data_IF_936493240310
#
_entry.id   IF_936493240310
#
_cell.length_a   1.000
_cell.length_b   1.000
_cell.length_c   1.000
_cell.angle_alpha   90.00
_cell.angle_beta   90.00
_cell.angle_gamma   90.00
#
_symmetry.space_group_name_H-M   'P 1'
#
loop_
_entity.id
_entity.type
_entity.pdbx_description
1 polymer ?
#
# COMPACT_ATOMS: atom_id res chain seq x y z
N UNK A 1 -7.77 -10.79 64.49
CA UNK A 1 -7.05 -9.98 63.32
C UNK A 1 -7.74 -10.29 62.24
N UNK A 2 -7.63 -9.27 61.56
CA UNK A 2 -9.22 -9.31 60.44
C UNK A 2 -7.89 -9.10 59.23
N UNK A 3 -7.89 -9.83 58.24
CA UNK A 3 -6.68 -9.73 56.76
C UNK A 3 -8.02 -9.00 55.81
N UNK A 4 -7.79 -7.66 55.58
CA UNK A 4 -8.55 -7.45 54.72
C UNK A 4 -8.03 -7.43 52.96
N UNK A 5 -8.45 -8.58 52.04
CA UNK A 5 -7.81 -8.50 51.00
C UNK A 5 -8.59 -7.36 50.35
N UNK A 6 -7.59 -6.14 49.79
CA UNK A 6 -7.89 -5.44 48.54
C UNK A 6 -7.83 -6.36 46.99
N UNK A 7 -9.01 -6.19 46.92
CA UNK A 7 -9.11 -6.58 44.91
C UNK A 7 -8.67 -5.42 44.45
N UNK A 8 -7.46 -5.50 43.58
CA UNK A 8 -7.11 -4.49 43.12
C UNK A 8 -7.93 -4.87 41.23
N UNK A 9 -8.96 -4.08 41.27
CA UNK A 9 -9.21 -3.71 39.54
C UNK A 9 -8.19 -3.66 38.45
N UNK A 10 -7.59 -4.74 37.65
CA UNK A 10 -7.14 -4.46 36.87
C UNK A 10 -7.76 -3.52 35.59
N UNK A 11 -7.84 -2.27 35.76
CA UNK A 11 -8.50 -1.23 34.60
C UNK A 11 -7.80 -2.49 32.99
N UNK A 12 -8.87 -2.88 32.74
CA UNK A 12 -8.39 -3.22 30.91
C UNK A 12 -8.14 -1.89 30.59
N UNK A 13 -6.63 -1.70 30.06
CA UNK A 13 -5.97 -0.77 28.63
C UNK A 13 -6.98 -0.99 27.62
N UNK A 14 -7.62 0.53 27.76
CA UNK A 14 -8.67 0.44 26.14
C UNK A 14 -7.47 0.49 25.27
N UNK A 15 -7.77 0.01 24.34
CA UNK A 15 -7.41 -0.57 22.95
C UNK A 15 -7.23 0.56 22.07
N UNK A 16 -5.84 0.69 22.02
CA UNK A 16 -5.52 2.38 21.41
C UNK A 16 -5.62 2.51 20.09
N UNK A 17 -6.56 2.94 19.42
CA UNK A 17 -6.59 3.15 18.05
C UNK A 17 -5.85 4.96 17.79
N UNK A 18 -5.56 4.90 16.28
CA UNK A 18 -4.75 5.48 15.85
C UNK A 18 -5.20 6.51 15.02
N UNK A 19 -5.43 7.69 15.19
CA UNK A 19 -6.44 8.87 14.52
C UNK A 19 -5.94 9.76 13.38
N UNK A 20 -6.09 9.23 11.95
CA UNK A 20 -4.98 9.51 11.02
C UNK A 20 -6.11 10.25 9.65
N UNK A 21 -5.42 11.26 9.84
CA UNK A 21 -6.21 12.22 8.51
C UNK A 21 -6.00 12.11 7.06
N UNK A 22 -6.19 12.03 6.16
CA UNK A 22 -5.77 11.70 4.37
C UNK A 22 -6.67 13.25 3.88
N UNK A 23 -5.40 13.33 3.36
CA UNK A 23 -5.79 14.58 2.67
C UNK A 23 -5.07 15.13 1.27
N UNK A 24 -5.01 15.28 0.35
CA UNK A 24 -5.00 15.22 -1.23
C UNK A 24 -3.84 16.77 -0.81
N UNK A 25 -2.73 16.75 -1.68
CA UNK A 25 -1.84 18.02 -2.09
C UNK A 25 -2.14 18.16 -3.04
N UNK A 26 -2.48 19.33 -3.31
CA UNK A 26 -2.81 19.89 -5.10
C UNK A 26 -1.99 21.49 -5.26
N UNK A 27 -0.75 21.47 -4.50
CA UNK A 27 0.20 22.85 -4.93
C UNK A 27 0.88 22.82 -6.00
N UNK A 28 1.37 21.78 -6.73
CA UNK A 28 1.92 21.64 -7.86
C UNK A 28 1.04 22.05 -8.86
N UNK A 29 0.97 22.84 -9.92
CA UNK A 29 0.29 23.05 -10.67
C UNK A 29 -0.35 21.41 -11.77
N UNK A 30 0.98 20.66 -12.07
CA UNK A 30 0.63 19.88 -12.71
C UNK A 30 0.04 18.06 -11.97
N UNK A 31 -0.36 18.65 -10.64
CA UNK A 31 -1.27 17.48 -10.18
C UNK A 31 -2.55 17.60 -10.71
N UNK A 32 -3.59 16.42 -10.07
CA UNK A 32 -4.86 16.30 -10.16
C UNK A 32 -5.40 17.71 -9.27
N UNK A 33 -6.50 18.54 -9.60
CA UNK A 33 -7.28 18.98 -8.86
C UNK A 33 -8.00 18.76 -7.98
N UNK A 34 -8.32 19.23 -6.80
CA UNK A 34 -9.76 19.02 -6.26
C UNK A 34 -11.28 18.72 -6.53
N UNK A 35 -11.70 18.00 -5.75
CA UNK A 35 -13.73 18.55 -6.53
C UNK A 35 -13.97 17.48 -7.03
N UNK A 36 -12.55 17.17 -8.01
CA UNK A 36 -13.06 15.93 -9.46
C UNK A 36 -13.65 14.34 -8.85
N UNK A 37 -14.44 14.13 -9.78
CA UNK A 37 -14.67 12.70 -9.15
C UNK A 37 -13.62 11.68 -8.86
N UNK A 38 -12.64 11.72 -9.63
CA UNK A 38 -11.96 10.33 -9.40
C UNK A 38 -10.82 10.97 -8.00
N UNK A 39 -10.73 12.39 -7.32
CA UNK A 39 -9.83 12.43 -6.22
C UNK A 39 -11.09 11.75 -5.29
N UNK A 40 -12.80 11.76 -5.21
CA UNK A 40 -13.53 11.04 -4.28
C UNK A 40 -13.72 9.35 -4.25
N UNK A 41 -13.41 9.04 -5.26
CA UNK A 41 -13.04 7.95 -5.60
C UNK A 41 -11.98 7.18 -4.68
N UNK A 42 -10.79 7.96 -4.97
CA UNK A 42 -9.17 7.80 -4.16
C UNK A 42 -9.41 7.64 -2.85
N UNK A 43 -10.23 8.96 -2.46
CA UNK A 43 -10.48 9.01 -0.72
C UNK A 43 -10.69 7.99 -0.29
N UNK A 44 -12.55 7.58 -1.10
CA UNK A 44 -13.40 6.32 -0.68
C UNK A 44 -12.13 4.92 -0.62
N UNK A 45 -11.02 4.75 -1.37
CA UNK A 45 -10.15 3.51 -1.28
C UNK A 45 -9.73 3.58 -0.34
N UNK A 46 -8.86 5.03 -0.06
CA UNK A 46 -8.20 5.25 1.01
C UNK A 46 -8.31 5.08 2.16
N UNK A 47 -10.11 5.14 2.87
CA UNK A 47 -10.86 4.72 3.67
C UNK A 47 -11.09 3.66 4.05
N UNK A 48 -11.13 3.24 2.54
CA UNK A 48 -11.85 1.51 3.09
C UNK A 48 -10.36 0.73 2.89
N UNK A 49 -9.59 0.92 2.79
CA UNK A 49 -8.23 0.02 2.73
C UNK A 49 -7.54 0.65 4.44
N UNK A 50 -7.52 1.63 4.79
CA UNK A 50 -6.62 2.10 6.23
C UNK A 50 -7.59 1.61 6.93
N UNK A 51 -9.18 1.43 6.96
CA UNK A 51 -10.50 0.77 7.96
C UNK A 51 -10.54 -0.52 7.73
N UNK A 52 -9.94 -1.28 6.56
CA UNK A 52 -10.26 -2.69 6.29
C UNK A 52 -9.46 -3.31 7.55
N UNK A 53 -10.95 -4.33 7.92
CA UNK A 53 -10.34 -5.68 8.75
C UNK A 53 -8.93 -6.20 8.78
N UNK A 54 -8.32 -6.36 7.52
CA UNK A 54 -7.05 -7.18 7.44
C UNK A 54 -5.98 -6.50 8.17
N UNK A 55 -6.49 -4.87 7.77
CA UNK A 55 -5.34 -3.71 8.05
C UNK A 55 -5.55 -3.96 9.93
N UNK A 56 -6.72 -3.72 10.16
CA UNK A 56 -6.72 -4.17 11.74
C UNK A 56 -6.40 -5.12 12.57
N UNK A 57 -6.43 -6.62 11.65
CA UNK A 57 -5.61 -7.47 12.39
C UNK A 57 -4.14 -7.40 12.29
N UNK A 58 -2.74 -7.04 11.50
CA UNK A 58 -2.43 -6.71 11.44
C UNK A 58 -1.60 -5.61 12.64
N UNK A 59 -2.54 -4.34 12.78
CA UNK A 59 -2.05 -3.35 13.40
C UNK A 59 -2.01 -4.16 14.87
N UNK A 60 -3.51 -5.31 15.61
CA UNK A 60 -3.28 -5.83 16.74
C UNK A 60 -1.60 -6.41 17.22
N UNK A 61 -1.10 -6.52 16.00
CA UNK A 61 0.06 -7.38 16.60
C UNK A 61 1.32 -6.08 17.38
N UNK A 62 0.97 -5.09 17.12
CA UNK A 62 1.78 -3.93 17.43
C UNK A 62 1.02 -3.22 18.57
N UNK A 63 -0.06 -3.91 19.00
CA UNK A 63 -0.73 -3.46 20.02
C UNK A 63 -1.56 -2.11 19.47
N UNK A 64 -2.01 -2.01 18.41
CA UNK A 64 -3.27 -0.80 17.87
C UNK A 64 -4.05 -1.81 17.56
N UNK A 65 -5.44 -1.38 17.92
CA UNK A 65 -6.95 -1.73 17.48
C UNK A 65 -7.02 -1.75 16.22
N UNK A 66 -6.94 -0.52 15.72
CA UNK A 66 -6.68 0.13 14.48
C UNK A 66 -6.63 1.59 14.35
N UNK A 67 -6.98 2.17 12.61
CA UNK A 67 -6.85 3.17 12.78
C UNK A 67 -8.06 4.01 12.52
N UNK A 68 -8.27 4.81 12.89
CA UNK A 68 -9.56 5.93 12.68
C UNK A 68 -9.29 6.73 11.74
N UNK A 69 -9.79 6.64 10.38
CA UNK A 69 -9.57 7.60 9.31
C UNK A 69 -10.31 8.52 9.04
N UNK A 70 -9.98 9.52 9.11
CA UNK A 70 -10.81 11.08 8.92
C UNK A 70 -10.58 11.78 7.64
N UNK A 71 -11.87 11.86 6.57
CA UNK A 71 -11.69 12.32 5.66
C UNK A 71 -11.81 14.35 5.70
N UNK A 72 -10.40 14.56 4.76
CA UNK A 72 -10.13 15.86 4.35
C UNK A 72 -11.89 16.90 4.72
N UNK A 73 -12.71 16.42 4.07
CA UNK A 73 -13.89 17.01 3.83
C UNK A 73 -15.04 16.80 5.32
N UNK A 74 -14.32 16.13 5.98
CA UNK A 74 -15.49 15.97 7.59
C UNK A 74 -14.51 16.95 8.24
N UNK A 75 -13.02 17.34 8.56
CA UNK A 75 -12.29 17.89 9.18
C UNK A 75 -12.45 19.48 8.76
N UNK A 76 -12.76 19.76 7.33
CA UNK A 76 -12.78 20.81 6.97
C UNK A 76 -14.23 22.15 6.98
N UNK A 77 -14.89 20.83 6.64
CA UNK A 77 -16.55 21.80 6.79
C UNK A 77 -16.86 21.63 8.52
N UNK A 78 -16.28 21.02 9.77
CA UNK A 78 -16.77 21.17 10.51
C UNK A 78 -16.00 22.63 11.58
N UNK A 79 -14.88 23.12 10.96
CA UNK A 79 -13.49 23.29 11.84
C UNK A 79 -13.57 24.86 11.67
N UNK A 80 -15.00 25.63 10.82
CA UNK A 80 -14.94 26.36 10.40
C UNK A 80 -13.58 27.27 10.11
N UNK A 81 -12.83 27.01 9.42
CA UNK A 81 -11.10 27.61 9.05
C UNK A 81 -11.06 27.49 7.83
N UNK A 82 -11.79 28.63 7.09
CA UNK A 82 -11.35 29.00 5.82
C UNK A 82 -10.93 28.34 5.00
N UNK A 83 -12.44 27.56 4.47
CA UNK A 83 -12.44 26.89 3.46
C UNK A 83 -13.20 27.73 2.53
N UNK A 84 -12.06 27.85 1.75
CA UNK A 84 -12.79 29.03 0.22
C UNK A 84 -13.13 27.80 -0.84
N UNK A 85 -13.90 28.00 -1.41
CA UNK A 85 -15.00 26.51 -2.03
C UNK A 85 -14.15 27.18 -3.33
N UNK A 86 -13.58 28.58 -3.54
CA UNK A 86 -13.42 29.15 -4.52
C UNK A 86 -11.40 28.66 -4.99
N UNK A 87 -10.97 28.42 -3.83
CA UNK A 87 -9.70 28.28 -4.04
C UNK A 87 -9.82 26.59 -4.25
N UNK A 88 -8.94 26.24 -5.30
CA UNK A 88 -8.97 25.59 -6.42
C UNK A 88 -7.01 24.83 -5.70
N UNK A 89 -6.20 25.23 -4.62
CA UNK A 89 -5.10 24.80 -4.49
C UNK A 89 -4.59 25.45 -3.15
N UNK A 90 -3.72 24.05 -2.48
CA UNK A 90 -3.52 24.90 -1.29
C UNK A 90 -2.25 24.08 -0.53
N UNK A 91 -1.36 24.98 0.04
CA UNK A 91 -0.21 24.30 0.31
C UNK A 91 -0.47 23.58 1.39
N UNK A 92 0.80 22.82 1.45
CA UNK A 92 1.23 21.93 2.45
C UNK A 92 1.17 22.65 4.09
N UNK A 93 1.68 23.29 4.16
CA UNK A 93 1.37 23.97 5.27
C UNK A 93 0.40 24.96 6.28
N UNK A 94 -0.67 25.09 4.97
CA UNK A 94 -2.55 25.08 5.29
C UNK A 94 -3.07 24.27 6.01
N UNK A 95 -2.39 22.59 4.76
CA UNK A 95 -3.55 21.80 4.92
C UNK A 95 -2.89 21.38 6.25
N UNK A 96 -1.55 21.56 6.85
CA UNK A 96 -1.27 20.78 8.08
C UNK A 96 -1.44 21.62 9.00
N UNK A 97 -1.65 22.79 9.20
CA UNK A 97 -2.42 24.14 9.89
C UNK A 97 -4.09 23.42 10.36
N UNK A 98 -4.19 22.85 9.37
CA UNK A 98 -6.09 22.47 9.32
C UNK A 98 -6.21 20.88 9.92
N UNK A 99 -5.17 20.17 9.75
CA UNK A 99 -4.87 18.90 10.21
C UNK A 99 -5.13 18.83 12.06
N UNK A 100 -3.99 19.57 12.50
CA UNK A 100 -3.55 19.69 13.71
C UNK A 100 -3.91 20.88 14.74
N UNK A 101 -5.70 21.65 13.23
CA UNK A 101 -6.56 22.81 14.67
C UNK A 101 -7.53 22.06 14.52
N UNK A 102 -8.01 21.26 14.65
CA UNK A 102 -9.18 20.08 14.71
C UNK A 102 -9.39 20.33 16.41
N UNK A 103 -10.78 21.23 16.95
CA UNK A 103 -10.72 20.85 17.91
C UNK A 103 -11.49 19.66 18.65
N UNK A 104 -11.06 19.48 20.00
CA UNK A 104 -11.83 18.09 20.58
C UNK A 104 -10.53 16.34 19.69
N UNK A 105 -10.03 16.33 18.97
CA UNK A 105 -9.58 15.12 18.76
C UNK A 105 -8.12 15.54 18.19
N UNK A 106 -6.97 14.65 18.64
CA UNK A 106 -5.55 14.64 18.76
C UNK A 106 -5.34 13.98 17.41
N UNK A 107 -5.39 14.88 16.12
CA UNK A 107 -4.61 13.96 14.66
C UNK A 107 -3.19 13.60 15.35
N UNK A 108 -2.85 12.14 15.31
CA UNK A 108 -1.63 11.65 15.59
C UNK A 108 -0.66 11.44 13.88
N UNK A 109 -1.10 11.15 13.04
CA UNK A 109 -0.96 11.23 11.96
C UNK A 109 -1.64 11.56 10.92
N UNK A 110 -0.86 12.21 10.11
CA UNK A 110 -1.38 13.16 8.43
C UNK A 110 -0.55 12.53 7.27
N UNK A 111 -1.67 11.81 6.31
CA UNK A 111 -1.38 11.17 5.27
C UNK A 111 -1.14 12.73 4.57
N UNK A 112 -0.68 13.27 3.63
CA UNK A 112 -0.49 13.98 2.27
C UNK A 112 -0.33 12.96 1.34
N UNK A 113 -0.98 13.35 0.19
CA UNK A 113 -0.76 12.47 -0.90
C UNK A 113 -0.73 13.57 -2.50
N UNK A 114 0.07 13.49 -3.36
CA UNK A 114 -0.43 13.77 -4.41
C UNK A 114 0.25 12.99 -5.74
N UNK A 115 -1.49 13.62 -6.50
CA UNK A 115 -1.34 12.43 -8.16
C UNK A 115 -0.90 13.22 -9.13
N UNK A 116 -0.60 13.06 -9.81
CA UNK A 116 -0.24 13.29 -11.23
C UNK A 116 -0.62 12.09 -12.11
N UNK A 117 -1.35 12.67 -13.28
CA UNK A 117 -1.64 11.78 -14.24
C UNK A 117 -1.73 12.47 -15.58
N UNK A 118 -1.44 11.68 -16.32
CA UNK A 118 -1.46 12.29 -17.73
C UNK A 118 -1.80 11.23 -18.87
N UNK A 119 -2.45 12.00 -20.33
CA UNK A 119 -2.60 10.81 -21.22
C UNK A 119 -1.50 11.00 -21.79
N UNK A 120 -1.06 10.13 -22.60
CA UNK A 120 0.31 9.66 -23.06
C UNK A 120 -0.08 9.23 -24.82
N UNK A 121 -0.08 9.90 -26.22
CA UNK A 121 -0.15 9.16 -26.89
C UNK A 121 0.44 7.83 -27.47
N UNK A 122 0.18 6.78 -27.80
CA UNK A 122 1.07 5.88 -28.04
C UNK A 122 1.54 6.54 -29.55
N UNK A 123 2.40 6.10 -29.83
CA UNK A 123 3.57 6.92 -30.82
C UNK A 123 3.16 5.92 -32.47
N UNK A 124 2.51 4.99 -32.29
CA UNK A 124 2.30 3.54 -33.83
C UNK A 124 1.13 3.34 -33.56
N UNK A 125 -0.41 3.61 -32.27
CA UNK A 125 -1.27 3.54 -32.41
C UNK A 125 -2.43 4.85 -31.80
N UNK A 126 -3.10 5.05 -32.45
CA UNK A 126 -4.22 6.02 -31.92
C UNK A 126 -4.94 5.72 -30.93
N UNK A 127 -4.64 5.01 -29.86
CA UNK A 127 -4.69 4.80 -28.35
C UNK A 127 -3.58 5.55 -27.40
N UNK A 128 -4.65 6.16 -26.31
CA UNK A 128 -3.93 7.03 -25.27
C UNK A 128 -3.54 5.99 -24.04
N UNK A 129 -2.48 6.12 -23.53
CA UNK A 129 -1.78 5.35 -22.87
C UNK A 129 -2.37 6.48 -21.31
N UNK A 130 -2.46 6.21 -20.31
CA UNK A 130 -2.61 6.78 -18.44
C UNK A 130 -0.89 6.14 -18.18
N UNK A 131 -0.41 7.45 -18.04
CA UNK A 131 0.56 7.93 -17.14
C UNK A 131 0.32 7.97 -16.14
N UNK A 132 0.36 7.36 -14.66
CA UNK A 132 0.01 7.93 -13.53
C UNK A 132 1.40 8.08 -12.62
N UNK A 133 1.16 9.20 -11.64
CA UNK A 133 2.21 8.51 -10.42
C UNK A 133 1.58 9.37 -9.08
N UNK A 134 1.64 8.68 -8.14
CA UNK A 134 1.39 9.43 -6.99
C UNK A 134 2.26 9.21 -5.93
N UNK A 135 2.62 10.28 -4.90
CA UNK A 135 3.64 10.40 -4.19
C UNK A 135 2.90 10.56 -2.90
N UNK A 136 3.07 10.52 -1.20
CA UNK A 136 2.32 10.24 -0.59
C UNK A 136 3.98 10.31 0.67
N UNK A 137 3.43 10.77 1.57
CA UNK A 137 3.98 11.33 3.07
C UNK A 137 2.76 11.13 4.08
N UNK A 138 3.71 10.45 5.45
CA UNK A 138 2.72 10.56 6.68
C UNK A 138 3.87 11.73 7.28
N UNK A 139 2.90 12.24 8.36
CA UNK A 139 3.77 13.52 8.88
C UNK A 139 3.23 13.38 10.51
N UNK A 140 4.08 12.98 11.64
CA UNK A 140 3.35 13.26 13.17
C UNK A 140 3.24 14.90 13.32
N UNK A 141 2.56 15.29 14.91
CA UNK A 141 1.65 16.27 14.80
C UNK A 141 3.49 17.37 15.24
N UNK A 142 4.26 17.03 14.92
CA UNK A 142 5.83 17.80 15.26
C UNK A 142 6.08 17.74 14.16
N UNK A 143 5.41 17.64 12.52
CA UNK A 143 6.12 17.69 11.47
C UNK A 143 6.86 16.76 10.80
N UNK A 144 7.75 15.86 11.93
CA UNK A 144 8.22 14.87 11.14
C UNK A 144 7.81 13.92 10.22
N UNK A 145 8.55 13.42 9.24
CA UNK A 145 8.12 12.40 8.34
C UNK A 145 8.26 11.05 9.26
N UNK A 146 7.02 10.26 9.18
CA UNK A 146 7.26 8.93 9.96
C UNK A 146 7.13 8.03 8.39
N UNK A 147 6.61 8.25 7.03
CA UNK A 147 6.92 7.74 6.18
C UNK A 147 6.57 8.17 4.84
N UNK A 148 6.52 7.85 4.08
CA UNK A 148 6.61 8.25 2.45
C UNK A 148 7.14 7.30 1.64
N UNK A 149 6.65 7.22 0.04
CA UNK A 149 7.28 6.10 -0.70
C UNK A 149 6.66 7.19 -2.35
N UNK A 150 7.01 6.86 -3.11
CA UNK A 150 6.51 7.54 -4.41
C UNK A 150 5.68 6.03 -5.11
N UNK A 151 4.48 5.54 -5.49
CA UNK A 151 4.17 4.49 -6.28
C UNK A 151 3.87 5.36 -7.43
N UNK A 152 4.44 4.61 -8.56
CA UNK A 152 4.82 4.55 -10.12
C UNK A 152 3.84 3.78 -11.01
N UNK A 153 2.59 3.80 -10.93
CA UNK A 153 2.11 3.57 -12.41
C UNK A 153 2.47 3.67 -13.66
N UNK A 154 3.77 3.11 -13.67
CA UNK A 154 4.69 3.03 -15.10
C UNK A 154 3.94 2.09 -15.27
N UNK A 155 2.63 1.99 -16.18
CA UNK A 155 2.14 1.37 -16.68
C UNK A 155 2.71 0.88 -18.38
N UNK A 156 3.93 1.37 -18.74
CA UNK A 156 4.34 1.11 -20.30
C UNK A 156 3.13 1.25 -21.04
N UNK A 157 1.96 1.93 -20.57
CA UNK A 157 0.56 2.11 -21.27
C UNK A 157 -0.60 1.00 -20.34
N UNK A 158 -0.98 1.51 -19.85
CA UNK A 158 -2.79 0.65 -19.76
C UNK A 158 -3.29 1.27 -20.61
N UNK A 159 -3.88 0.55 -22.25
CA UNK A 159 -4.12 1.05 -22.64
C UNK A 159 -5.84 1.33 -22.50
N UNK A 160 -6.49 2.56 -22.55
CA UNK A 160 -8.11 2.78 -22.22
C UNK A 160 -8.93 2.16 -22.83
N UNK A 161 -8.79 1.05 -23.56
CA UNK A 161 -9.13 -0.03 -24.94
C UNK A 161 -10.77 -0.20 -24.85
N UNK A 162 -11.35 -0.16 -23.51
CA UNK A 162 -12.69 -0.08 -22.88
C UNK A 162 -13.55 0.83 -23.18
N UNK A 163 -13.27 1.80 -23.18
CA UNK A 163 -13.73 3.37 -23.02
C UNK A 163 -13.91 3.98 -24.74
N UNK A 164 -14.17 3.17 -25.57
CA UNK A 164 -14.24 2.74 -26.99
C UNK A 164 -13.07 4.04 -27.52
N UNK A 165 -12.00 2.83 -27.71
CA UNK A 165 -10.80 3.28 -28.52
C UNK A 165 -11.14 2.81 -30.12
N UNK A 166 -11.55 3.96 -30.42
CA UNK A 166 -11.94 3.62 -31.69
C UNK A 166 -11.96 2.75 -33.02
N UNK A 167 -12.96 1.72 -32.65
CA UNK A 167 -13.53 1.27 -33.61
C UNK A 167 -14.60 2.68 -34.19
N UNK A 168 -14.33 2.77 -35.46
CA UNK A 168 -14.90 3.76 -36.30
C UNK A 168 -15.12 5.48 -35.73
N UNK A 169 -14.23 5.97 -35.07
CA UNK A 169 -14.93 7.51 -35.26
C UNK A 169 -15.28 8.16 -34.25
N UNK A 170 -15.73 7.21 -33.36
CA UNK A 170 -16.27 6.99 -32.55
C UNK A 170 -15.68 7.68 -31.35
N UNK A 171 -15.97 9.13 -30.70
CA UNK A 171 -15.34 9.59 -29.74
C UNK A 171 -14.99 8.54 -27.83
N UNK A 172 -14.18 8.97 -27.35
CA UNK A 172 -14.17 7.72 -26.22
C UNK A 172 -15.27 8.67 -25.20
N UNK A 173 -16.36 7.30 -24.41
CA UNK A 173 -16.95 7.81 -23.80
C UNK A 173 -16.19 8.59 -22.36
N UNK A 174 -16.29 9.87 -21.88
CA UNK A 174 -15.72 10.39 -20.66
C UNK A 174 -16.22 9.59 -20.07
N UNK A 175 -17.03 9.26 -19.33
CA UNK A 175 -17.57 8.95 -18.33
C UNK A 175 -16.58 7.28 -17.91
N UNK A 176 -16.54 6.32 -18.34
CA UNK A 176 -15.65 5.35 -18.79
C UNK A 176 -14.22 5.65 -18.59
N UNK A 177 -13.69 6.92 -19.28
CA UNK A 177 -12.23 7.23 -19.31
C UNK A 177 -11.91 7.58 -17.55
N UNK A 178 -13.03 8.52 -17.23
CA UNK A 178 -13.06 8.83 -15.57
C UNK A 178 -12.90 7.48 -14.60
N UNK A 179 -14.11 6.80 -15.22
CA UNK A 179 -13.69 5.05 -14.32
C UNK A 179 -12.75 4.52 -14.34
N UNK A 180 -12.20 4.38 -16.04
CA UNK A 180 -11.11 3.49 -15.36
C UNK A 180 -10.01 3.91 -15.31
N UNK A 181 -9.38 5.48 -15.02
CA UNK A 181 -8.77 6.12 -14.26
C UNK A 181 -8.85 6.12 -12.90
N UNK A 182 -10.16 6.16 -12.85
CA UNK A 182 -10.50 6.16 -11.17
C UNK A 182 -10.22 4.71 -10.62
N UNK A 183 -10.49 3.72 -11.00
CA UNK A 183 -10.25 2.49 -10.70
C UNK A 183 -8.41 2.23 -10.85
N UNK A 184 -7.84 2.49 -11.37
CA UNK A 184 -6.67 2.40 -11.45
C UNK A 184 -5.58 2.96 -10.33
N UNK A 185 -6.22 4.45 -9.99
CA UNK A 185 -5.51 5.42 -9.66
C UNK A 185 -5.78 4.58 -7.64
N UNK A 186 -7.33 4.30 -7.62
CA UNK A 186 -7.67 3.38 -6.57
C UNK A 186 -6.85 2.10 -6.41
N UNK A 187 -6.10 1.41 -6.96
CA UNK A 187 -5.26 0.50 -6.76
C UNK A 187 -4.05 0.77 -6.33
N UNK A 188 -3.66 2.40 -6.49
CA UNK A 188 -2.41 3.01 -6.22
C UNK A 188 -2.80 3.34 -5.17
N UNK A 189 -3.85 3.79 -4.87
CA UNK A 189 -4.19 3.95 -3.07
C UNK A 189 -4.76 3.42 -2.45
N UNK A 190 -4.60 2.13 -3.15
CA UNK A 190 -4.68 1.03 -1.76
C UNK A 190 -3.71 0.12 -1.80
N UNK A 191 -2.77 0.33 -2.28
CA UNK A 191 -1.14 -0.44 -2.41
C UNK A 191 -0.72 0.26 -1.63
N UNK A 192 -0.59 1.92 -1.73
CA UNK A 192 -0.04 2.98 -0.57
C UNK A 192 -0.31 3.06 0.83
N UNK A 193 -1.93 2.93 1.03
CA UNK A 193 -2.61 2.66 2.10
C UNK A 193 -2.16 1.31 2.88
N UNK A 194 -2.24 0.12 2.27
CA UNK A 194 -1.31 -1.13 2.99
C UNK A 194 -0.13 -0.83 3.28
N UNK A 195 0.83 0.17 2.77
CA UNK A 195 2.25 0.37 3.00
C UNK A 195 2.41 0.96 4.47
N UNK A 196 1.29 2.24 4.13
CA UNK A 196 1.67 3.18 4.90
C UNK A 196 1.02 2.43 6.42
N UNK A 197 -0.10 1.58 6.49
CA UNK A 197 -0.41 1.29 7.82
C UNK A 197 0.89 0.36 8.20
N UNK A 198 1.53 -0.23 7.54
CA UNK A 198 2.31 -1.06 7.89
C UNK A 198 3.53 -0.44 8.55
N UNK A 199 3.88 1.05 7.93
CA UNK A 199 4.59 1.51 8.54
C UNK A 199 4.12 2.62 9.71
N UNK A 200 3.37 3.18 10.01
CA UNK A 200 2.33 3.53 10.82
C UNK A 200 2.60 2.77 12.43
N UNK A 201 2.30 1.34 12.25
CA UNK A 201 2.13 -0.07 13.05
C UNK A 201 3.54 -0.28 13.71
N UNK A 202 4.80 -0.28 12.98
CA UNK A 202 6.11 -0.07 13.09
C UNK A 202 6.55 1.00 13.55
N UNK A 203 6.33 2.21 13.77
CA UNK A 203 6.94 3.62 14.35
C UNK A 203 5.90 4.13 15.40
N UNK A 204 4.50 3.96 15.25
CA UNK A 204 3.71 4.29 16.27
C UNK A 204 3.12 3.40 17.63
N UNK A 205 3.56 2.03 17.18
CA UNK A 205 3.53 0.66 18.08
C UNK A 205 4.42 0.91 18.42
N UNK A 206 5.60 1.52 18.66
CA UNK A 206 7.29 1.25 18.52
C UNK A 206 6.69 2.15 20.38
N UNK A 207 6.06 3.61 20.12
CA UNK A 207 6.33 4.55 20.99
C UNK A 207 4.93 3.99 22.21
N UNK A 208 3.64 3.34 21.52
CA UNK A 208 2.88 2.58 22.73
C UNK A 208 3.56 1.70 23.05
N UNK A 209 4.04 0.77 23.01
CA UNK A 209 4.75 -0.65 23.50
C UNK A 209 6.15 -0.25 24.33
N UNK A 210 6.35 1.00 24.12
CA UNK A 210 7.68 1.49 25.24
C UNK A 210 7.18 2.07 26.21
N UNK A 211 6.12 2.49 26.53
CA UNK A 211 5.18 3.22 27.74
C UNK A 211 4.83 1.97 28.53
N UNK A 212 4.76 0.67 28.73
CA UNK A 212 4.40 -0.07 29.33
C UNK A 212 5.55 -1.24 29.56
N UNK A 213 6.44 -0.76 29.92
CA UNK A 213 7.32 -1.90 30.89
C UNK A 213 8.17 -1.24 31.52
N UNK A 214 7.56 -0.15 32.59
CA UNK A 214 8.48 -0.10 33.97
C UNK A 214 7.86 -1.06 34.93
N UNK A 215 8.31 -2.30 34.96
CA UNK A 215 8.12 -3.50 35.85
C UNK A 215 8.54 -4.88 35.45
N UNK A 216 9.86 -5.02 36.30
CA UNK A 216 10.58 -6.04 35.80
C UNK A 216 10.12 -7.41 35.72
N UNK A 217 11.26 -8.36 34.65
CA UNK A 217 10.48 -9.33 34.00
C UNK A 217 11.36 -9.67 32.98
N UNK A 218 12.40 -10.84 32.97
CA UNK A 218 13.36 -11.34 32.25
C UNK A 218 12.41 -11.81 31.32
N UNK A 219 12.44 -11.85 30.13
CA UNK A 219 11.81 -13.04 29.33
C UNK A 219 11.77 -12.52 27.50
N UNK A 220 12.30 -13.15 26.78
CA UNK A 220 12.85 -12.85 25.58
C UNK A 220 12.27 -12.48 24.38
N UNK A 221 12.26 -11.57 24.03
CA UNK A 221 11.65 -11.23 22.79
C UNK A 221 12.60 -10.83 21.66
N UNK A 222 12.16 -11.30 20.28
CA UNK A 222 12.74 -11.93 18.93
C UNK A 222 12.92 -10.36 18.16
N UNK A 223 14.46 -10.17 18.01
CA UNK A 223 15.21 -9.15 17.89
C UNK A 223 14.91 -9.35 16.52
N UNK A 224 14.05 -8.46 15.84
CA UNK A 224 14.38 -7.85 14.28
C UNK A 224 15.07 -6.64 14.38
N UNK A 225 16.13 -5.77 14.59
CA UNK A 225 16.39 -4.99 14.53
C UNK A 225 16.97 -5.02 13.09
N UNK A 226 15.78 -3.58 12.48
CA UNK A 226 15.68 -3.30 11.01
C UNK A 226 16.38 -1.64 11.31
N UNK A 227 17.65 -2.17 10.97
CA UNK A 227 18.53 -0.42 10.97
C UNK A 227 18.16 -0.38 9.37
N UNK A 228 17.65 1.35 9.42
CA UNK A 228 17.23 2.28 8.48
C UNK A 228 18.66 2.89 8.67
N UNK A 229 19.00 2.79 7.83
CA UNK A 229 20.68 3.78 7.53
C UNK A 229 19.98 4.85 6.53
N UNK A 230 20.49 6.45 7.65
CA UNK A 230 20.21 7.57 6.86
C UNK A 230 21.27 8.17 7.35
N UNK A 231 22.69 8.02 6.61
CA UNK A 231 23.32 9.20 6.28
C UNK A 231 24.65 9.34 7.01
N UNK A 232 25.80 9.29 6.66
CA UNK A 232 26.69 9.95 7.23
C UNK A 232 27.85 9.71 8.01
N UNK A 233 28.81 9.17 7.88
CA UNK A 233 30.57 9.80 7.63
C UNK A 233 31.50 8.79 7.15
N UNK A 234 32.76 9.41 7.15
CA UNK A 234 33.74 8.70 6.23
C UNK A 234 34.70 7.28 6.69
N UNK A 235 35.31 6.61 6.20
CA UNK A 235 36.06 5.24 6.32
C UNK A 235 36.13 4.25 5.40
N UNK A 236 36.83 4.21 4.39
CA UNK A 236 37.76 3.17 4.00
C UNK A 236 37.00 2.08 3.64
N UNK A 237 36.65 1.85 1.79
CA UNK A 237 37.07 1.01 0.98
C UNK A 237 36.73 -0.80 0.82
N UNK A 238 35.39 -0.79 0.17
CA UNK A 238 35.26 -2.29 -0.54
C UNK A 238 34.04 -2.61 -1.34
N UNK A 239 34.80 -2.49 -2.72
CA UNK A 239 34.19 -2.47 -3.85
C UNK A 239 32.14 -2.36 -3.90
N UNK A 240 31.87 -1.27 -4.44
CA UNK A 240 29.51 -1.06 -4.61
C UNK A 240 29.76 -2.07 -6.04
N UNK A 241 28.12 -2.21 -5.76
CA UNK A 241 27.51 -2.01 -6.99
C UNK A 241 27.07 -0.65 -7.57
N UNK A 242 27.05 -0.42 -9.05
CA UNK A 242 26.48 0.60 -9.59
C UNK A 242 25.36 1.03 -9.16
N UNK A 243 25.15 2.25 -9.35
CA UNK A 243 23.64 3.14 -9.36
C UNK A 243 23.28 2.75 -11.03
N UNK A 244 21.66 2.44 -11.44
CA UNK A 244 20.85 2.77 -12.60
C UNK A 244 20.43 1.36 -13.16
N UNK A 245 19.81 0.78 -12.43
CA UNK A 245 19.20 -0.19 -13.36
C UNK A 245 17.84 -0.40 -12.63
N UNK A 246 16.38 -0.97 -13.33
CA UNK A 246 15.00 -1.49 -12.52
C UNK A 246 15.07 -2.57 -11.79
N UNK A 247 16.08 -2.57 -11.13
CA UNK A 247 15.81 -3.50 -10.06
C UNK A 247 16.15 -5.29 -10.16
N UNK A 248 16.54 -5.37 -11.41
CA UNK A 248 16.43 -6.63 -12.24
C UNK A 248 18.27 -6.81 -12.62
N UNK A 249 18.82 -6.26 -11.79
CA UNK A 249 20.53 -6.39 -11.72
C UNK A 249 21.30 -7.46 -11.48
N UNK A 250 20.64 -8.61 -10.23
CA UNK A 250 20.54 -9.77 -9.94
C UNK A 250 21.08 -10.72 -10.63
N UNK A 251 21.75 -11.75 -10.33
CA UNK A 251 22.06 -13.23 -11.44
C UNK A 251 20.72 -13.74 -11.08
N UNK A 252 20.50 -14.13 -12.03
CA UNK A 252 19.23 -15.13 -12.23
C UNK A 252 18.97 -16.26 -11.58
N UNK A 253 17.76 -16.20 -10.58
CA UNK A 253 17.82 -17.30 -9.38
C UNK A 253 16.34 -18.27 -10.16
N UNK A 254 16.32 -19.18 -9.65
CA UNK A 254 15.26 -20.08 -10.18
C UNK A 254 14.60 -20.60 -8.53
N UNK A 255 13.51 -20.16 -8.83
CA UNK A 255 12.53 -20.58 -7.64
C UNK A 255 11.32 -21.63 -7.99
N UNK A 256 11.23 -22.43 -6.95
CA UNK A 256 10.23 -23.47 -7.32
C UNK A 256 8.90 -23.20 -6.93
N UNK A 257 7.60 -22.51 -7.26
CA UNK A 257 6.87 -21.80 -6.55
C UNK A 257 5.64 -22.90 -6.60
N UNK A 258 4.78 -23.66 -5.57
CA UNK A 258 3.94 -24.34 -5.40
C UNK A 258 2.34 -23.83 -4.83
N UNK A 259 1.34 -23.69 -5.75
CA UNK A 259 0.13 -23.44 -5.68
C UNK A 259 -1.02 -24.40 -5.63
N UNK A 260 -1.55 -24.86 -4.46
CA UNK A 260 -2.31 -25.85 -4.03
C UNK A 260 -3.74 -24.49 -3.71
N UNK A 261 -5.12 -25.29 -4.01
CA UNK A 261 -6.57 -25.06 -3.71
C UNK A 261 -7.00 -24.03 -4.89
N UNK A 262 -6.05 -24.01 -6.15
CA UNK A 262 -6.39 -22.99 -7.38
C UNK A 262 -7.19 -24.41 -8.77
N UNK A 263 -8.17 -23.85 -9.05
CA UNK A 263 -9.10 -24.24 -10.20
C UNK A 263 -8.10 -23.79 -11.68
N UNK A 264 -8.92 -24.37 -12.44
CA UNK A 264 -8.82 -24.45 -14.21
C UNK A 264 -8.19 -23.36 -14.60
N UNK A 265 -8.94 -22.37 -14.34
CA UNK A 265 -9.12 -20.86 -14.34
C UNK A 265 -8.01 -20.29 -14.24
N UNK A 266 -7.90 -20.22 -12.51
CA UNK A 266 -6.99 -19.52 -11.96
C UNK A 266 -5.52 -20.22 -12.58
N UNK A 267 -5.27 -21.22 -13.07
CA UNK A 267 -3.74 -21.80 -13.50
C UNK A 267 -3.43 -21.13 -14.45
N UNK A 268 -4.54 -20.74 -15.52
CA UNK A 268 -4.13 -20.07 -16.72
C UNK A 268 -3.67 -18.33 -16.63
N UNK A 269 -4.63 -17.82 -15.46
CA UNK A 269 -4.20 -16.64 -15.17
C UNK A 269 -3.20 -16.62 -14.37
N UNK A 270 -2.63 -17.72 -13.38
CA UNK A 270 -1.50 -17.54 -12.88
C UNK A 270 0.19 -17.47 -13.78
N UNK A 271 -0.13 -18.01 -14.86
CA UNK A 271 0.82 -17.88 -16.44
C UNK A 271 0.68 -16.84 -16.86
N UNK A 272 -0.16 -16.02 -17.26
CA UNK A 272 0.06 -14.85 -18.06
C UNK A 272 0.56 -13.71 -16.59
N UNK A 273 -0.30 -13.77 -15.29
CA UNK A 273 0.59 -12.85 -14.39
C UNK A 273 2.07 -12.76 -14.15
N UNK A 274 2.59 -14.19 -14.56
CA UNK A 274 3.95 -14.91 -13.75
C UNK A 274 4.64 -14.22 -14.93
N UNK A 275 4.17 -14.56 -16.10
CA UNK A 275 5.00 -13.98 -17.43
C UNK A 275 4.67 -12.17 -17.22
N UNK A 276 4.34 -11.58 -16.82
CA UNK A 276 3.95 -10.45 -16.98
C UNK A 276 4.85 -9.41 -16.14
N UNK A 277 5.66 -10.38 -14.70
CA UNK A 277 6.37 -9.76 -13.53
C UNK A 277 7.34 -9.15 -14.57
N UNK A 278 8.16 -7.60 -13.86
CA UNK A 278 9.41 -7.30 -14.21
C UNK A 278 10.08 -8.16 -13.65
N UNK A 279 11.38 -8.78 -14.33
CA UNK A 279 12.65 -9.36 -13.86
C UNK A 279 12.28 -10.78 -14.68
N UNK A 280 10.82 -10.84 -14.83
CA UNK A 280 10.97 -12.51 -15.30
C UNK A 280 11.97 -13.30 -16.71
N UNK A 281 12.41 -14.06 -16.29
CA UNK A 281 13.29 -14.67 -17.14
C UNK A 281 12.55 -15.86 -18.12
N UNK A 282 12.02 -17.00 -17.35
CA UNK A 282 11.50 -18.25 -17.97
C UNK A 282 10.29 -18.54 -16.64
N UNK A 283 9.62 -19.81 -17.56
CA UNK A 283 8.44 -19.93 -16.58
C UNK A 283 8.57 -21.86 -17.28
N UNK A 284 8.41 -22.38 -16.31
CA UNK A 284 8.34 -23.80 -17.17
C UNK A 284 7.61 -24.64 -15.85
N UNK A 285 6.78 -25.35 -15.92
CA UNK A 285 5.71 -26.36 -15.24
C UNK A 285 6.35 -27.77 -15.34
N UNK A 286 6.47 -27.71 -13.76
CA UNK A 286 7.05 -28.55 -13.13
C UNK A 286 6.43 -30.45 -12.59
N UNK A 287 5.29 -29.96 -12.33
CA UNK A 287 4.46 -30.81 -11.76
C UNK A 287 2.84 -30.68 -11.90
N UNK A 288 2.05 -31.06 -12.49
CA UNK A 288 0.36 -30.60 -11.94
C UNK A 288 -0.15 -31.30 -11.44
N UNK A 289 -1.67 -31.17 -10.55
CA UNK A 289 -2.45 -32.08 -10.18
C UNK A 289 -3.56 -31.59 -10.28
N UNK A 290 -5.14 -31.65 -9.63
CA UNK A 290 -5.84 -31.28 -9.66
C UNK A 290 -6.44 -29.72 -9.23
N UNK A 291 -5.25 -29.85 -8.07
CA UNK A 291 -5.43 -28.67 -6.84
C UNK A 291 -4.39 -28.35 -6.60
N UNK A 292 -2.98 -28.97 -7.32
CA UNK A 292 -1.80 -28.33 -7.40
C UNK A 292 -1.26 -27.81 -8.41
N UNK A 293 -0.42 -26.81 -8.40
CA UNK A 293 0.36 -26.58 -9.71
C UNK A 293 1.37 -26.41 -8.89
N UNK A 294 2.49 -26.76 -9.59
CA UNK A 294 4.29 -26.22 -9.55
C UNK A 294 4.87 -25.77 -10.64
N UNK A 295 5.22 -24.94 -10.32
CA UNK A 295 6.41 -24.34 -11.61
C UNK A 295 7.77 -24.28 -10.92
N UNK A 296 8.60 -23.49 -12.13
CA UNK A 296 10.47 -23.50 -11.97
C UNK A 296 10.06 -22.19 -12.61
N UNK A 297 10.01 -21.02 -11.66
CA UNK A 297 10.28 -19.53 -11.97
C UNK A 297 11.75 -18.94 -12.15
N UNK A 298 12.04 -18.92 -13.18
CA UNK A 298 13.26 -18.22 -12.81
C UNK A 298 13.29 -16.58 -13.59
N UNK A 299 13.98 -15.88 -12.10
CA UNK A 299 13.66 -14.64 -12.40
C UNK A 299 15.07 -13.76 -12.02
N UNK A 300 15.41 -13.01 -12.24
CA UNK A 300 16.17 -11.68 -11.72
C UNK A 300 15.54 -11.12 -10.37
N UNK A 301 14.50 -11.06 -9.91
CA UNK A 301 13.84 -10.53 -8.92
C UNK A 301 14.27 -11.11 -7.67
N UNK A 302 14.27 -10.25 -6.83
CA UNK A 302 14.70 -10.79 -5.40
C UNK A 302 13.21 -11.66 -4.58
N UNK A 303 13.62 -12.27 -3.48
CA UNK A 303 12.20 -12.99 -2.82
C UNK A 303 11.43 -12.43 -2.81
N UNK A 304 11.62 -11.18 -2.22
CA UNK A 304 10.44 -10.13 -1.52
C UNK A 304 9.76 -9.31 -2.36
N UNK A 305 10.32 -9.48 -3.94
CA UNK A 305 9.52 -8.90 -4.51
C UNK A 305 8.57 -9.67 -5.21
N UNK A 306 9.21 -11.21 -5.58
CA UNK A 306 8.08 -12.21 -6.08
C UNK A 306 7.28 -12.70 -5.21
N UNK A 307 7.31 -12.89 -2.97
CA UNK A 307 6.24 -12.86 -2.37
C UNK A 307 5.33 -11.75 -2.59
N UNK A 308 5.45 -10.31 -2.74
CA UNK A 308 4.86 -9.69 -3.11
C UNK A 308 3.91 -9.87 -4.25
N UNK A 309 4.62 -9.77 -5.40
CA UNK A 309 3.97 -10.05 -6.83
C UNK A 309 2.94 -11.09 -6.68
N UNK A 310 3.15 -12.58 -6.03
CA UNK A 310 2.37 -13.54 -6.35
C UNK A 310 0.51 -13.07 -4.60
N UNK A 311 1.40 -12.26 -3.69
CA UNK A 311 0.44 -11.53 -3.24
C UNK A 311 -0.88 -10.56 -3.72
N UNK A 312 -0.32 -9.95 -4.62
CA UNK A 312 -1.13 -8.98 -5.64
C UNK A 312 -1.51 -9.70 -6.83
N UNK A 313 -1.00 -10.84 -7.56
CA UNK A 313 -1.60 -11.56 -8.52
C UNK A 313 -2.89 -12.05 -7.64
N UNK A 314 -2.91 -12.79 -6.19
CA UNK A 314 -4.33 -13.39 -5.78
C UNK A 314 -5.11 -12.73 -5.60
N UNK A 315 -4.84 -11.09 -5.31
CA UNK A 315 -5.71 -9.86 -4.86
C UNK A 315 -6.36 -9.46 -6.22
N UNK A 316 -5.59 -9.69 -7.07
CA UNK A 316 -6.39 -9.30 -8.72
C UNK A 316 -7.38 -10.82 -9.19
N UNK A 317 -7.32 -11.68 -8.44
CA UNK A 317 -7.75 -12.63 -8.68
C UNK A 317 -9.04 -12.88 -7.92
N UNK A 318 -9.23 -12.00 -7.21
CA UNK A 318 -10.34 -12.17 -5.58
C UNK A 318 -10.13 -13.53 -4.55
N UNK A 319 -9.01 -13.80 -4.45
CA UNK A 319 -8.71 -14.88 -3.72
C UNK A 319 -7.34 -14.21 -2.89
N UNK A 320 -7.49 -14.88 -1.34
CA UNK A 320 -7.12 -14.46 -0.30
C UNK A 320 -5.78 -15.43 -0.06
N UNK A 321 -4.40 -15.35 -0.42
CA UNK A 321 -3.67 -16.50 0.16
C UNK A 321 -2.41 -15.58 1.03
N UNK A 322 -1.99 -16.69 1.87
CA UNK A 322 -0.94 -16.43 2.54
C UNK A 322 0.35 -16.99 2.10
N UNK A 323 1.38 -16.83 0.64
CA UNK A 323 2.67 -17.11 0.57
C UNK A 323 3.44 -17.24 1.37
N UNK A 324 3.65 -18.72 1.59
CA UNK A 324 5.39 -19.13 2.85
C UNK A 324 6.01 -19.24 2.23
N UNK A 325 7.58 -19.78 2.75
CA UNK A 325 8.81 -20.05 1.92
C UNK A 325 8.90 -21.29 2.98
N UNK A 326 9.38 -22.52 1.95
CA UNK A 326 9.49 -23.72 2.67
C UNK A 326 11.02 -24.07 2.56
N UNK A 327 12.02 -23.59 1.79
CA UNK A 327 13.25 -23.27 2.09
C UNK A 327 13.47 -21.95 1.24
N UNK A 328 15.00 -22.34 0.99
CA UNK A 328 15.64 -20.68 0.52
C UNK A 328 15.23 -20.17 -0.80
N UNK A 329 14.74 -20.98 -1.49
CA UNK A 329 14.29 -20.97 -3.52
C UNK A 329 12.81 -21.61 -3.21
N UNK A 330 12.04 -22.40 -2.33
CA UNK A 330 10.89 -22.86 -2.12
C UNK A 330 9.72 -22.04 -1.95
N UNK A 331 8.68 -21.73 -2.38
CA UNK A 331 7.66 -20.70 -2.13
C UNK A 331 6.48 -21.54 -2.19
N UNK A 332 5.41 -22.08 -1.25
CA UNK A 332 4.49 -22.11 -1.28
C UNK A 332 3.23 -21.74 -0.82
N UNK A 333 1.95 -22.00 -2.37
CA UNK A 333 1.15 -20.55 -1.79
C UNK A 333 -0.51 -21.77 -1.70
N UNK A 334 -1.04 -21.37 -0.53
CA UNK A 334 -2.08 -22.18 -0.43
C UNK A 334 -3.18 -21.16 -0.44
N UNK A 335 -4.13 -21.35 -1.23
CA UNK A 335 -5.30 -20.58 -2.06
C UNK A 335 -6.71 -21.01 -1.40
N UNK A 336 -6.76 -20.32 -0.48
CA UNK A 336 -8.30 -20.53 0.14
C UNK A 336 -9.49 -19.77 -0.51
N UNK A 337 -10.02 -20.88 -0.94
CA UNK A 337 -11.55 -20.63 -1.89
C UNK A 337 -12.55 -19.85 -1.13
N UNK A 338 -12.91 -18.90 -0.71
CA UNK A 338 -14.05 -19.07 0.39
C UNK A 338 -15.40 -19.24 -0.64
N UNK A 339 -15.60 -20.51 -0.21
CA UNK A 339 -17.00 -21.20 -0.16
C UNK A 339 -18.15 -20.31 -0.09
N UNK A 340 -18.72 -19.02 -0.98
CA UNK A 340 -19.98 -18.69 -0.25
C UNK A 340 -21.27 -19.73 -0.37
N UNK A 341 -21.25 -20.41 1.19
CA UNK A 341 -22.71 -20.67 1.32
C UNK A 341 -23.90 -20.01 1.15
#
# INVERSE_FOLDING_TARGET
>A
MAVGALAGTASAAAAQTVDVIVMQSDADPNSLRRGIQVQRGMLNVWNGALNGPAIGSYLKQYGLDGLDVYDETAVIVDSGLGYDPNRERRQDAELLSLAFSFPGQSIDAVVLYTVYAKAVPHPYTKISLLRASMQYRVLNRDGRVLAGDNVQLDTEGIPLTGCATQIADIAPDDQCVRDAVTENLGRMASDAANRIAIQIASIIGQQYGSLHTSGGGAGGAPGANVAIDGGTTHGAVLSGPSSGGYGCDNLPVTYLLTFTGIDARQKNAIEEFMSSWSCYSNLELEDESLTRVTYRYKTKADRARIMRNIRLMFEAMGVFVDPRTLGEREIVVDAVTLRND
#
